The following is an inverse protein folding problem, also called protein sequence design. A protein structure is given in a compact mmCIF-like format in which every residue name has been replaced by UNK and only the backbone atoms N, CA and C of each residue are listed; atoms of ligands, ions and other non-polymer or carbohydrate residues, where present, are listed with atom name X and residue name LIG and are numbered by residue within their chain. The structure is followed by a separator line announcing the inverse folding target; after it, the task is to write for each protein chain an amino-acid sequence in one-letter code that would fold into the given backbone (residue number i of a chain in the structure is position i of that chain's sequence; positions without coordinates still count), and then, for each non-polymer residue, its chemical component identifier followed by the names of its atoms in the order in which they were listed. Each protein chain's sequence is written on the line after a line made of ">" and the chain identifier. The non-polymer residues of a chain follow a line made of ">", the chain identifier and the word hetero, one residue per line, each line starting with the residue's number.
data_IF_807755777818
#
_entry.id   IF_807755777818
#
_cell.length_a   1.000
_cell.length_b   1.000
_cell.length_c   1.000
_cell.angle_alpha   90.00
_cell.angle_beta   90.00
_cell.angle_gamma   90.00
#
_symmetry.space_group_name_H-M   'P 1'
#
loop_
_entity.id
_entity.type
_entity.pdbx_description
1 polymer ?
#
# COMPACT_ATOMS: atom_id res chain seq x y z
N UNK A 1 14.34 7.15 9.07
CA UNK A 1 13.20 7.65 8.65
C UNK A 1 12.65 8.23 9.75
N UNK A 2 12.28 8.94 9.66
CA UNK A 2 11.75 10.15 11.30
C UNK A 2 10.14 9.26 11.42
N UNK A 3 9.93 9.05 12.51
CA UNK A 3 8.26 8.94 13.08
C UNK A 3 7.54 9.40 12.25
N UNK A 4 7.49 10.74 11.98
CA UNK A 4 6.70 11.46 10.90
C UNK A 4 6.58 11.22 9.65
N UNK A 5 7.66 11.06 9.37
CA UNK A 5 7.73 10.65 7.47
C UNK A 5 7.04 8.98 7.56
N UNK A 6 7.19 8.20 8.47
CA UNK A 6 6.31 6.54 8.30
C UNK A 6 5.00 7.31 8.56
N UNK A 7 4.43 8.17 9.49
CA UNK A 7 3.22 8.08 9.68
C UNK A 7 2.56 8.85 8.42
N UNK A 8 3.62 9.83 7.14
CA UNK A 8 3.20 10.52 6.19
C UNK A 8 3.11 9.62 5.04
N UNK A 9 4.19 8.64 5.09
CA UNK A 9 3.93 7.58 4.19
C UNK A 9 2.95 6.78 4.23
N UNK A 10 2.63 6.31 5.29
CA UNK A 10 1.50 4.91 5.36
C UNK A 10 0.11 5.88 5.17
N UNK A 11 -0.10 7.33 5.36
CA UNK A 11 -1.21 7.56 5.55
C UNK A 11 -1.32 7.67 4.02
N UNK A 12 -0.80 8.47 2.99
CA UNK A 12 -0.47 7.96 1.49
C UNK A 12 -0.59 7.10 1.17
N UNK A 13 -0.06 5.78 1.37
CA UNK A 13 -0.93 4.57 1.23
C UNK A 13 -1.97 3.96 1.47
N UNK A 14 -2.58 4.23 2.44
CA UNK A 14 -4.13 3.78 2.90
C UNK A 14 -4.65 4.90 2.39
N UNK A 15 -4.61 6.29 2.09
CA UNK A 15 -5.68 6.97 1.03
C UNK A 15 -5.27 6.22 -0.73
N UNK A 16 -4.57 6.26 -0.87
CA UNK A 16 -3.90 5.43 -2.43
C UNK A 16 -4.82 3.94 -2.35
N UNK A 17 -4.81 3.59 -1.68
CA UNK A 17 -5.09 2.09 -1.72
C UNK A 17 -6.97 1.29 -1.54
N UNK A 18 -7.32 3.06 -0.54
CA UNK A 18 -8.85 2.99 -0.25
C UNK A 18 -9.32 3.64 -1.09
N UNK A 19 -8.64 4.46 -1.75
CA UNK A 19 -9.58 5.37 -2.99
C UNK A 19 -9.79 4.49 -4.00
N UNK A 20 -8.59 3.53 -4.60
CA UNK A 20 -8.76 2.55 -5.22
C UNK A 20 -9.73 1.27 -5.34
N UNK A 21 -9.59 1.23 -4.32
CA UNK A 21 -10.49 0.01 -3.98
C UNK A 21 -12.13 0.89 -3.99
N UNK A 22 -11.84 2.07 -3.53
CA UNK A 22 -13.49 2.29 -3.62
C UNK A 22 -14.25 2.38 -5.09
N UNK A 23 -12.90 3.09 -5.96
CA UNK A 23 -13.38 3.35 -7.14
C UNK A 23 -13.48 2.53 -8.45
N UNK A 24 -12.66 1.24 -8.16
CA UNK A 24 -12.96 -0.03 -8.77
C UNK A 24 -14.40 -0.56 -8.56
N UNK A 25 -14.58 -0.55 -6.94
CA UNK A 25 -15.75 -1.35 -6.41
C UNK A 25 -17.28 -0.59 -7.10
N UNK A 26 -16.96 1.04 -7.02
CA UNK A 26 -18.29 1.40 -7.53
C UNK A 26 -18.04 1.78 -9.15
N UNK A 27 -17.10 1.83 -9.32
CA UNK A 27 -17.51 2.48 -11.12
C UNK A 27 -16.09 1.41 -11.91
N UNK A 28 -15.70 0.40 -11.16
CA UNK A 28 -15.15 -0.80 -12.13
C UNK A 28 -15.57 -1.43 -13.41
N UNK A 29 -17.04 -0.97 -13.87
CA UNK A 29 -17.29 -1.13 -14.89
C UNK A 29 -17.11 0.03 -16.51
N UNK A 30 -17.30 0.96 -15.49
CA UNK A 30 -17.03 2.05 -16.24
C UNK A 30 -15.59 2.51 -16.86
N UNK A 31 -15.24 2.51 -15.68
CA UNK A 31 -13.52 1.80 -16.26
C UNK A 31 -12.68 1.04 -17.30
N UNK A 32 -13.48 -0.22 -17.06
CA UNK A 32 -12.92 -1.17 -18.07
C UNK A 32 -13.51 -0.42 -19.46
N UNK A 33 -14.90 -0.29 -19.90
CA UNK A 33 -15.42 0.25 -20.73
C UNK A 33 -14.61 1.74 -20.88
N UNK A 34 -14.11 2.42 -20.54
CA UNK A 34 -13.39 3.92 -21.03
C UNK A 34 -11.63 3.10 -21.46
N UNK A 35 -11.38 2.46 -20.84
CA UNK A 35 -10.16 1.76 -20.78
C UNK A 35 -10.01 0.87 -22.15
N UNK A 36 -11.17 0.40 -22.91
CA UNK A 36 -11.01 -0.67 -24.03
C UNK A 36 -10.61 -2.60 -23.31
N UNK A 37 -11.04 -2.34 -21.91
CA UNK A 37 -10.31 -3.46 -21.41
C UNK A 37 -11.89 -4.58 -21.72
N UNK A 38 -11.59 -5.53 -22.09
CA UNK A 38 -12.74 -6.89 -21.99
C UNK A 38 -13.20 -7.02 -20.30
N UNK A 39 -14.39 -7.47 -20.14
CA UNK A 39 -15.20 -7.26 -18.94
C UNK A 39 -14.59 -8.85 -18.52
N UNK A 40 -14.22 -9.44 -16.85
CA UNK A 40 -14.09 -10.18 -16.29
C UNK A 40 -15.63 -11.26 -16.57
N UNK A 41 -15.46 -12.17 -16.67
CA UNK A 41 -16.43 -12.93 -16.93
C UNK A 41 -16.95 -13.31 -15.64
N UNK A 42 -16.56 -12.83 -14.39
CA UNK A 42 -17.71 -12.27 -12.99
C UNK A 42 -17.31 -10.82 -12.34
N UNK A 43 -18.17 -10.41 -11.89
CA UNK A 43 -17.53 -8.70 -11.75
C UNK A 43 -16.87 -8.99 -10.14
N UNK A 44 -17.71 -10.27 -9.54
CA UNK A 44 -17.01 -10.42 -8.23
C UNK A 44 -15.66 -10.68 -7.93
N UNK A 45 -14.86 -11.08 -8.97
CA UNK A 45 -13.39 -10.95 -8.97
C UNK A 45 -12.91 -9.28 -8.88
N UNK A 46 -13.36 -8.68 -8.92
CA UNK A 46 -12.93 -7.08 -9.43
C UNK A 46 -12.83 -6.54 -8.11
N UNK A 47 -14.39 -6.70 -7.57
CA UNK A 47 -15.58 -6.56 -6.52
C UNK A 47 -14.70 -7.09 -5.15
N UNK A 48 -14.44 -8.06 -5.22
CA UNK A 48 -13.58 -8.62 -4.06
C UNK A 48 -11.90 -8.30 -3.70
N UNK A 49 -11.13 -8.31 -5.09
CA UNK A 49 -10.36 -7.89 -5.06
C UNK A 49 -10.23 -6.11 -4.62
N UNK A 50 -11.03 -5.13 -4.75
CA UNK A 50 -11.47 -3.69 -4.28
C UNK A 50 -11.59 -3.40 -2.87
N UNK A 51 -12.56 -4.54 -2.76
CA UNK A 51 -12.57 -4.70 -0.60
C UNK A 51 -11.67 -5.24 0.05
N UNK A 52 -10.39 -6.45 -0.78
CA UNK A 52 -9.74 -6.61 0.07
C UNK A 52 -8.58 -5.61 0.06
N UNK A 53 -8.43 -3.98 -1.21
CA UNK A 53 -7.91 -3.34 -1.11
C UNK A 53 -7.81 -2.12 -0.50
N UNK A 54 -9.57 -2.08 0.12
CA UNK A 54 -10.32 -1.03 1.15
C UNK A 54 -9.59 -1.73 2.59
N UNK A 55 -9.68 -3.23 2.85
CA UNK A 55 -9.14 -3.42 3.84
C UNK A 55 -7.73 -3.43 4.40
N UNK A 56 -6.77 -3.92 3.39
CA UNK A 56 -5.31 -3.25 3.40
C UNK A 56 -5.23 -1.11 3.56
N UNK A 57 -5.91 -0.68 3.00
CA UNK A 57 -6.19 0.79 3.65
C UNK A 57 -6.28 1.27 4.79
N UNK A 58 -7.47 0.54 5.26
CA UNK A 58 -7.88 0.50 6.70
C UNK A 58 -6.59 0.41 7.53
N UNK A 59 -5.89 -1.19 7.13
CA UNK A 59 -4.51 -1.62 8.15
C UNK A 59 -4.05 -0.62 8.12
N UNK A 60 -3.49 -0.05 7.01
CA UNK A 60 -2.81 1.32 6.32
C UNK A 60 -2.58 2.72 7.71
N UNK A 61 -3.94 2.64 7.41
CA UNK A 61 -4.52 4.01 8.12
C UNK A 61 -4.13 3.31 9.70
N UNK A 62 -4.29 2.71 10.12
CA UNK A 62 -3.67 2.02 11.90
C UNK A 62 -2.23 2.19 11.85
N UNK A 63 -1.46 2.22 10.89
CA UNK A 63 0.01 1.73 10.76
C UNK A 63 0.47 3.63 11.30
N UNK A 64 -0.81 4.16 10.15
CA UNK A 64 -0.49 6.12 9.86
C UNK A 64 -0.31 6.72 11.47
N UNK A 65 -1.68 6.19 12.20
CA UNK A 65 -2.03 6.40 13.50
C UNK A 65 -0.85 5.74 14.40
N UNK A 66 -0.14 5.08 14.89
CA UNK A 66 0.89 4.94 15.74
C UNK A 66 1.61 3.71 14.70
N UNK A 67 2.60 4.15 13.93
CA UNK A 67 3.75 3.25 13.28
C UNK A 67 4.30 2.29 14.48
N UNK A 68 4.56 2.86 15.74
CA UNK A 68 5.72 1.54 16.61
C UNK A 68 4.44 0.54 16.94
N UNK A 69 3.50 1.14 17.52
CA UNK A 69 2.12 0.25 17.77
C UNK A 69 1.81 -0.64 17.06
N UNK A 70 2.16 -0.35 15.98
CA UNK A 70 1.05 -1.40 14.40
C UNK A 70 2.25 -1.97 13.90
N UNK A 71 3.59 -2.11 14.42
CA UNK A 71 4.58 -2.50 12.75
C UNK A 71 4.32 -3.53 12.75
N UNK A 72 3.99 -4.25 13.57
CA UNK A 72 3.34 -5.77 13.29
C UNK A 72 2.73 -5.86 11.95
N UNK A 73 1.81 -4.93 11.31
CA UNK A 73 1.06 -4.53 10.00
C UNK A 73 1.80 -4.28 8.68
N UNK A 74 2.76 -3.85 8.92
CA UNK A 74 3.85 -3.44 7.98
C UNK A 74 4.44 -4.46 7.20
N UNK A 75 4.97 -5.83 7.33
CA UNK A 75 4.93 -6.65 6.90
C UNK A 75 3.64 -7.39 5.85
N UNK A 76 2.44 -7.33 5.96
CA UNK A 76 1.27 -7.42 5.51
C UNK A 76 1.05 -6.55 4.22
N UNK A 77 1.12 -5.16 4.86
CA UNK A 77 1.68 -4.02 3.81
C UNK A 77 2.35 -4.66 2.77
N UNK A 78 3.96 -4.68 3.15
CA UNK A 78 4.72 -5.38 1.86
C UNK A 78 4.16 -6.85 1.09
N UNK A 79 3.65 -7.56 2.11
CA UNK A 79 3.26 -8.77 1.06
C UNK A 79 1.95 -8.23 -0.20
N UNK A 80 1.06 -7.51 0.23
CA UNK A 80 0.13 -6.83 -0.30
C UNK A 80 0.80 -6.27 -1.72
N UNK A 81 2.04 -5.50 -1.56
CA UNK A 81 2.43 -4.54 -2.63
C UNK A 81 3.40 -5.58 -3.64
N UNK A 82 3.98 -6.74 -2.80
CA UNK A 82 4.93 -8.24 -3.50
C UNK A 82 3.46 -9.08 -4.36
N UNK A 83 2.58 -8.77 -4.26
CA UNK A 83 1.49 -9.40 -4.80
C UNK A 83 0.94 -9.22 -6.09
N UNK A 84 0.99 -7.89 -5.91
CA UNK A 84 0.40 -6.96 -6.58
C UNK A 84 1.61 -6.67 -8.04
N UNK A 85 2.75 -5.76 -7.53
CA UNK A 85 4.15 -5.77 -8.40
C UNK A 85 4.43 -7.15 -9.21
N UNK A 86 4.33 -7.96 -8.49
CA UNK A 86 4.65 -9.46 -8.97
C UNK A 86 4.05 -10.38 -9.96
N UNK A 87 2.69 -10.25 -9.66
CA UNK A 87 1.62 -10.66 -10.86
C UNK A 87 1.42 -10.28 -12.54
N UNK A 88 1.27 -8.16 -12.28
CA UNK A 88 1.22 -7.46 -13.03
C UNK A 88 2.53 -7.04 -13.94
N UNK A 89 3.68 -7.26 -13.28
CA UNK A 89 4.70 -7.28 -13.78
C UNK A 89 5.15 -8.67 -15.04
N UNK A 90 4.62 -9.84 -14.39
CA UNK A 90 4.73 -11.18 -14.84
C UNK A 90 3.91 -10.91 -16.04
N UNK A 91 2.71 -10.84 -16.01
CA UNK A 91 1.87 -10.56 -17.25
C UNK A 91 2.36 -9.35 -17.92
N UNK A 92 2.34 -8.11 -18.00
CA UNK A 92 2.69 -7.37 -18.63
C UNK A 92 4.40 -7.92 -19.49
N UNK A 93 5.75 -8.71 -18.91
CA UNK A 93 6.34 -9.19 -19.54
C UNK A 93 6.10 -10.32 -20.82
N UNK A 94 4.78 -10.87 -20.12
CA UNK A 94 4.71 -12.47 -21.01
C UNK A 94 3.83 -12.32 -21.79
N UNK A 95 2.39 -11.71 -21.54
CA UNK A 95 1.44 -12.06 -22.38
C UNK A 95 0.61 -10.75 -22.53
N UNK A 96 1.47 -9.90 -21.97
CA UNK A 96 0.36 -8.55 -22.50
C UNK A 96 -0.32 -8.06 -21.47
N UNK A 97 -0.68 -6.63 -20.88
CA UNK A 97 -0.89 -6.19 -19.46
C UNK A 97 -1.73 -5.47 -20.23
N UNK A 98 -3.17 -5.18 -19.54
CA UNK A 98 -3.82 -3.00 -20.11
C UNK A 98 -3.04 -2.25 -19.77
N UNK A 99 -2.89 -1.19 -20.18
CA UNK A 99 -2.29 -0.13 -19.63
C UNK A 99 -2.18 0.84 -18.46
N UNK A 100 -3.71 0.39 -18.09
CA UNK A 100 -5.30 0.92 -16.75
C UNK A 100 -3.53 0.05 -15.53
N UNK A 101 -3.59 -0.97 -15.47
CA UNK A 101 -2.87 -1.45 -14.60
C UNK A 101 -1.32 -1.45 -14.02
N UNK A 102 -0.49 -0.84 -15.00
CA UNK A 102 0.97 -0.58 -15.61
C UNK A 102 1.63 0.77 -14.56
N UNK A 103 0.80 1.78 -14.63
CA UNK A 103 1.37 2.77 -13.36
C UNK A 103 1.35 2.32 -11.77
N UNK A 104 0.31 1.23 -11.50
CA UNK A 104 0.37 1.00 -10.17
C UNK A 104 1.46 0.21 -10.25
N UNK A 105 1.95 -0.43 -10.96
CA UNK A 105 3.22 -1.61 -10.32
C UNK A 105 4.50 -0.56 -10.09
N UNK A 106 4.42 0.59 -10.74
CA UNK A 106 5.69 1.93 -10.42
C UNK A 106 5.34 2.16 -8.93
N UNK A 107 4.57 2.24 -8.62
CA UNK A 107 4.00 3.14 -7.54
C UNK A 107 3.98 2.48 -6.37
N UNK A 108 3.74 1.06 -6.61
CA UNK A 108 3.58 0.01 -5.51
C UNK A 108 5.00 -0.78 -5.44
N UNK A 109 5.92 -0.39 -6.44
CA UNK A 109 7.28 -0.91 -6.14
C UNK A 109 8.24 0.02 -4.98
N UNK A 110 7.68 1.05 -5.36
CA UNK A 110 8.38 2.47 -4.66
C UNK A 110 7.87 2.27 -3.44
N UNK A 111 6.48 2.07 -2.58
CA UNK A 111 5.88 1.95 -1.98
C UNK A 111 6.22 0.67 -1.11
N UNK A 112 7.01 -0.58 -1.68
CA UNK A 112 7.40 -1.37 -1.19
C UNK A 112 8.76 -1.44 -0.47
N UNK A 113 9.64 -0.85 -1.01
CA UNK A 113 10.90 -0.27 -0.80
C UNK A 113 10.73 0.47 0.35
N UNK A 114 9.82 1.83 -0.03
CA UNK A 114 9.85 2.29 1.32
C UNK A 114 9.17 2.10 2.55
N UNK A 115 7.93 1.05 2.73
CA UNK A 115 7.59 -0.13 3.28
C UNK A 115 9.19 -0.49 4.11
N UNK A 116 9.45 -1.31 3.60
CA UNK A 116 10.93 -2.33 3.77
C UNK A 116 11.53 -1.26 4.44
N UNK A 117 12.06 0.00 4.08
CA UNK A 117 13.24 1.08 4.67
C UNK A 117 12.29 1.69 6.02
N UNK A 118 11.24 1.22 5.91
CA UNK A 118 10.35 2.17 7.40
C UNK A 118 10.32 1.30 8.69
N UNK A 119 10.42 -0.43 7.77
CA UNK A 119 10.70 -1.30 8.96
C UNK A 119 11.52 -2.17 9.29
N UNK A 120 13.36 -2.29 8.85
CA UNK A 120 14.18 -1.90 9.33
C UNK A 120 14.95 -0.94 9.84
N UNK A 121 14.57 0.25 9.96
CA UNK A 121 14.92 1.38 10.82
C UNK A 121 14.24 1.47 12.01
N UNK A 122 15.44 1.42 13.09
CA UNK A 122 14.92 1.35 14.39
C UNK A 122 14.31 2.51 14.91
N UNK A 123 13.05 2.04 15.20
CA UNK A 123 12.13 3.66 15.83
C UNK A 123 13.90 4.06 16.93
N UNK A 124 13.75 5.66 16.20
CA UNK A 124 14.64 6.18 17.21
C UNK A 124 14.84 6.42 18.28
N UNK A 125 15.25 6.19 19.37
CA UNK A 125 15.17 5.77 20.77
C UNK A 125 15.20 7.68 21.12
N UNK A 126 13.97 7.78 21.84
CA UNK A 126 13.99 9.17 21.61
C UNK A 126 15.17 9.58 22.56
N UNK A 127 16.12 10.87 22.18
CA UNK A 127 17.21 11.08 22.97
C UNK A 127 16.87 11.82 23.70
N UNK A 128 15.76 11.93 25.32
CA UNK A 128 15.65 12.95 25.60
C UNK A 128 15.48 11.78 27.42
N UNK A 129 15.71 10.50 27.21
CA UNK A 129 16.49 9.79 28.44
C UNK A 129 17.44 9.65 28.88
N UNK A 130 18.61 10.46 28.12
CA UNK A 130 19.93 10.49 28.82
C UNK A 130 20.14 12.12 29.66
N UNK A 131 19.45 12.61 29.08
CA UNK A 131 19.37 14.21 29.72
C UNK A 131 19.12 14.63 31.52
N UNK A 132 18.15 13.46 32.03
CA UNK A 132 18.15 13.81 33.13
C UNK A 132 18.69 12.51 34.28
N UNK A 133 20.08 12.34 33.97
CA UNK A 133 20.65 11.42 34.71
C UNK A 133 21.84 12.04 34.76
N UNK A 134 22.40 13.30 34.27
CA UNK A 134 23.72 13.93 33.77
C UNK A 134 23.37 15.48 34.64
N UNK A 135 22.57 15.43 35.37
CA UNK A 135 22.07 16.64 36.17
C UNK A 135 22.03 16.70 37.54
N UNK A 136 22.24 15.25 37.99
CA UNK A 136 22.79 14.44 39.45
C UNK A 136 24.28 15.44 40.00
#
# INVERSE_FOLDING_TARGET
>A
MSRFTTRILFAIAAVYDFAIGLVFLLAGKQLFDASGIPHPSHWGYVQFCSLMLMVFGTMFFSIAKDPHRNRNLMPYGMLLKISYVSIVSYYWVMIGCPFLFKPFVLIDFVMLILFAVAYYRPAEKDAAATFTTDVL
#
